data_IF_479032356911
#
_entry.id   IF_479032356911
#
_cell.length_a   1.000
_cell.length_b   1.000
_cell.length_c   1.000
_cell.angle_alpha   90.00
_cell.angle_beta   90.00
_cell.angle_gamma   90.00
#
_symmetry.space_group_name_H-M   'P 1'
#
loop_
_entity.id
_entity.type
_entity.pdbx_description
1 polymer ?
#
# COMPACT_ATOMS: atom_id res chain seq x y z
N UNK A 1 10.66 -11.86 -11.67
CA UNK A 1 8.98 -12.20 -11.31
C UNK A 1 8.26 -11.11 -11.02
N UNK A 2 7.62 -10.34 -11.05
CA UNK A 2 6.99 -9.24 -10.55
C UNK A 2 6.65 -9.42 -8.70
N UNK A 3 6.54 -7.64 -8.29
CA UNK A 3 6.59 -8.06 -6.93
C UNK A 3 5.54 -7.28 -6.45
N UNK A 4 4.38 -8.17 -5.26
CA UNK A 4 3.41 -7.65 -4.90
C UNK A 4 3.42 -7.07 -3.40
N UNK A 5 3.60 -6.21 -3.06
CA UNK A 5 3.59 -5.80 -1.56
C UNK A 5 2.18 -6.14 -1.03
N UNK A 6 2.16 -6.90 -0.21
CA UNK A 6 0.86 -6.94 0.92
C UNK A 6 0.64 -6.68 1.63
N UNK A 7 0.56 -5.14 1.98
CA UNK A 7 0.74 -4.14 3.47
C UNK A 7 -0.69 -4.62 4.39
N UNK A 8 -0.67 -5.61 5.30
CA UNK A 8 -1.47 -5.94 6.14
C UNK A 8 -0.79 -6.20 7.49
N UNK A 9 -1.57 -5.59 8.71
CA UNK A 9 -0.83 -6.04 9.78
C UNK A 9 -1.25 -7.78 10.35
N UNK A 10 -2.61 -8.07 10.19
CA UNK A 10 -2.67 -9.50 10.39
C UNK A 10 -3.19 -10.38 9.64
N UNK A 11 -3.31 -10.32 8.34
CA UNK A 11 -3.34 -11.40 6.91
C UNK A 11 -1.74 -11.66 7.00
N UNK A 12 -1.41 -13.04 6.90
CA UNK A 12 -0.62 -13.72 6.57
C UNK A 12 -0.77 -13.98 5.43
N UNK A 13 -0.12 -13.52 4.15
CA UNK A 13 -0.43 -14.11 2.28
C UNK A 13 0.09 -15.49 2.38
N UNK A 14 1.24 -15.69 3.56
CA UNK A 14 1.63 -17.21 2.93
C UNK A 14 1.04 -17.75 3.74
N UNK A 15 -0.03 -17.90 4.77
CA UNK A 15 -1.14 -18.81 4.95
C UNK A 15 -2.58 -18.75 4.42
N UNK A 16 -2.16 -17.46 4.52
CA UNK A 16 -4.21 -17.16 3.27
C UNK A 16 -4.00 -16.87 2.11
N UNK A 17 -4.31 -17.53 1.29
CA UNK A 17 -4.20 -17.30 -0.37
C UNK A 17 -5.44 -15.57 -1.32
N UNK A 18 -5.46 -14.85 0.57
CA UNK A 18 -6.68 -13.75 0.13
C UNK A 18 -6.02 -12.59 -1.51
N UNK A 19 -4.14 -12.93 -1.21
CA UNK A 19 -3.78 -11.41 -1.89
C UNK A 19 -4.15 -12.51 -3.48
N UNK A 20 -4.65 -13.26 -3.57
CA UNK A 20 -4.50 -13.87 -5.01
C UNK A 20 -6.07 -12.89 -5.94
N UNK A 21 -6.67 -12.88 -5.11
CA UNK A 21 -8.54 -12.45 -5.26
C UNK A 21 -7.82 -10.77 -5.60
N UNK A 22 -7.23 -10.48 -4.33
CA UNK A 22 -7.04 -9.12 -4.22
C UNK A 22 -5.72 -8.34 -5.70
N UNK A 23 -4.76 -9.21 -5.75
CA UNK A 23 -3.85 -9.25 -7.00
C UNK A 23 -4.11 -8.04 -7.62
N UNK A 24 -3.43 -6.86 -8.09
CA UNK A 24 -3.89 -6.34 -9.42
C UNK A 24 -3.08 -6.63 -10.56
N UNK A 25 -1.93 -7.58 -10.41
CA UNK A 25 -1.22 -7.91 -11.35
C UNK A 25 -1.07 -9.31 -11.52
N UNK A 26 -1.87 -10.01 -11.03
CA UNK A 26 -2.25 -11.72 -11.27
C UNK A 26 -1.48 -12.58 -9.73
N UNK A 27 -1.10 -13.76 -10.67
CA UNK A 27 -1.00 -14.32 -9.33
C UNK A 27 0.69 -14.86 -9.52
N UNK A 28 1.46 -14.52 -10.77
CA UNK A 28 2.98 -14.76 -10.67
C UNK A 28 3.92 -13.45 -10.03
N UNK A 29 3.94 -13.75 -8.97
CA UNK A 29 4.71 -12.54 -8.03
C UNK A 29 5.11 -13.25 -7.38
N UNK A 30 6.20 -12.21 -6.81
CA UNK A 30 6.91 -12.62 -5.17
C UNK A 30 5.91 -11.17 -4.40
N UNK A 31 5.44 -12.19 -3.13
CA UNK A 31 4.78 -11.17 -2.03
C UNK A 31 6.02 -10.71 -1.61
N UNK A 32 5.99 -9.62 -1.30
CA UNK A 32 6.70 -8.69 0.04
C UNK A 32 5.54 -8.07 0.82
N UNK A 33 5.45 -9.13 2.10
CA UNK A 33 4.48 -8.44 3.21
C UNK A 33 5.12 -7.59 4.45
N UNK A 34 4.16 -6.58 4.47
CA UNK A 34 4.84 -5.08 5.32
C UNK A 34 3.99 -5.19 6.27
N UNK A 35 4.23 -4.85 7.39
CA UNK A 35 2.96 -4.65 8.51
C UNK A 35 2.40 -3.73 8.98
N UNK A 36 3.49 -2.57 8.72
CA UNK A 36 3.60 -0.98 9.25
C UNK A 36 3.37 0.23 8.24
N UNK A 37 3.22 1.13 9.02
CA UNK A 37 3.94 2.60 8.08
C UNK A 37 5.32 2.65 7.86
N UNK A 38 6.19 2.45 8.84
CA UNK A 38 7.79 2.23 8.91
C UNK A 38 7.81 1.37 7.78
N UNK A 39 7.64 -0.08 8.15
CA UNK A 39 8.26 -1.13 7.01
C UNK A 39 7.80 -0.20 5.65
N UNK A 40 6.34 -0.09 5.23
CA UNK A 40 6.20 0.23 3.89
C UNK A 40 7.08 1.38 3.62
N UNK A 41 6.83 2.51 4.31
CA UNK A 41 7.94 3.95 3.59
C UNK A 41 9.81 3.26 3.87
N UNK A 42 10.28 2.34 4.70
CA UNK A 42 11.43 1.86 4.32
C UNK A 42 11.30 1.20 2.90
N UNK A 43 10.46 0.16 2.66
CA UNK A 43 10.84 -0.62 1.65
C UNK A 43 11.09 0.51 0.48
N UNK A 44 10.06 1.12 0.31
CA UNK A 44 10.23 2.15 -0.69
C UNK A 44 11.59 2.83 -1.22
N UNK A 45 11.65 3.60 0.30
CA UNK A 45 13.21 4.33 0.49
C UNK A 45 14.55 3.56 0.00
N UNK A 46 14.30 2.57 0.38
CA UNK A 46 15.46 1.32 -0.03
C UNK A 46 15.45 0.67 -1.37
N UNK A 47 14.22 -0.26 -1.79
CA UNK A 47 14.31 -0.98 -3.02
C UNK A 47 13.29 -0.12 -3.89
N UNK A 48 12.41 0.69 -3.55
CA UNK A 48 11.98 1.90 -4.64
C UNK A 48 10.27 1.06 -5.01
N UNK A 49 10.00 1.22 -6.07
CA UNK A 49 8.12 0.95 -6.18
C UNK A 49 8.46 -0.39 -6.54
N UNK A 50 7.43 -1.34 -6.04
CA UNK A 50 6.59 -2.74 -6.57
C UNK A 50 6.25 -2.70 -7.48
N UNK A 51 5.61 -3.51 -8.49
CA UNK A 51 4.68 -3.89 -9.51
C UNK A 51 3.52 -3.17 -9.25
N UNK A 52 2.76 -4.06 -7.82
CA UNK A 52 1.67 -3.70 -7.44
C UNK A 52 1.72 -3.41 -5.87
N UNK A 53 0.61 -3.19 -5.19
CA UNK A 53 0.11 -2.72 -3.79
C UNK A 53 -0.71 -3.34 -3.47
N UNK A 54 -1.58 -4.04 -2.51
CA UNK A 54 -2.61 -4.22 -1.93
C UNK A 54 -2.48 -3.92 -0.75
N UNK A 55 -3.28 -2.42 -0.14
CA UNK A 55 -3.38 -1.88 0.99
C UNK A 55 -4.25 -2.08 1.87
N UNK A 56 -4.11 -2.68 2.79
CA UNK A 56 -4.90 -2.65 4.25
C UNK A 56 -5.14 -0.97 5.22
N UNK A 57 -6.35 -0.60 5.14
CA UNK A 57 -6.52 0.28 5.87
C UNK A 57 -5.97 0.41 7.30
N UNK A 58 -6.93 -0.18 8.32
CA UNK A 58 -6.45 -0.38 9.53
C UNK A 58 -4.94 -1.12 10.06
N UNK A 59 -3.70 -0.53 10.01
CA UNK A 59 -3.06 -0.97 10.61
C UNK A 59 -1.85 -0.65 11.75
N UNK A 60 -2.02 -1.74 12.68
CA UNK A 60 -1.52 -1.62 14.03
C UNK A 60 0.27 -1.29 13.94
N UNK A 61 0.90 -0.25 14.31
CA UNK A 61 2.17 0.24 14.04
C UNK A 61 3.03 0.06 15.31
N UNK A 62 3.61 -1.20 15.48
CA UNK A 62 4.74 -1.48 17.06
C UNK A 62 4.87 0.17 17.20
N UNK A 63 5.64 1.51 15.99
CA UNK A 63 5.96 1.97 16.50
C UNK A 63 5.17 3.55 16.71
N UNK A 64 4.05 3.15 16.72
CA UNK A 64 3.07 4.39 17.14
C UNK A 64 3.40 5.23 18.11
N UNK A 65 3.75 6.67 18.56
CA UNK A 65 4.10 6.69 19.85
C UNK A 65 3.35 7.12 20.86
N UNK A 66 4.09 6.37 22.07
CA UNK A 66 3.02 6.44 23.51
C UNK A 66 2.46 7.98 23.71
N UNK A 67 2.75 9.20 22.80
CA UNK A 67 2.58 10.18 23.41
C UNK A 67 0.71 10.59 22.87
N UNK A 68 -0.12 9.31 22.19
CA UNK A 68 -1.14 10.05 22.01
C UNK A 68 -1.15 10.42 20.65
N UNK A 69 0.01 10.09 19.82
CA UNK A 69 -0.10 10.46 18.10
C UNK A 69 -0.90 9.41 17.51
N UNK A 70 -1.68 9.34 16.49
CA UNK A 70 -2.80 8.30 16.14
C UNK A 70 -1.51 7.55 15.20
N UNK A 71 -2.45 6.21 15.05
CA UNK A 71 -1.20 5.04 14.18
C UNK A 71 -1.51 5.52 13.22
N UNK A 72 -0.35 5.50 12.25
CA UNK A 72 -0.32 5.28 10.49
C UNK A 72 -1.41 4.26 10.33
N UNK A 73 -1.74 5.35 8.98
CA UNK A 73 -2.95 3.92 8.49
C UNK A 73 -2.41 3.69 6.96
N UNK A 74 -3.50 2.78 6.32
CA UNK A 74 -2.61 1.97 5.26
C UNK A 74 -3.58 3.81 4.21
N UNK A 75 -3.94 4.78 4.87
CA UNK A 75 -4.17 5.89 3.69
C UNK A 75 -3.12 6.87 4.16
N UNK A 76 -2.02 6.61 5.15
CA UNK A 76 -1.05 7.29 5.38
C UNK A 76 0.22 6.50 4.30
N UNK A 77 0.01 5.68 3.65
CA UNK A 77 1.08 4.99 3.50
C UNK A 77 0.73 5.13 1.81
N UNK A 78 -0.30 5.03 1.49
CA UNK A 78 -0.85 5.97 0.23
C UNK A 78 -1.09 7.33 -0.20
N UNK A 79 -0.84 7.82 0.79
CA UNK A 79 0.01 9.35 0.68
C UNK A 79 1.03 9.50 0.56
N UNK A 80 1.51 8.65 1.30
CA UNK A 80 3.40 8.91 0.98
C UNK A 80 3.69 8.01 -0.07
N UNK A 81 2.62 7.12 -0.94
CA UNK A 81 3.21 6.41 -2.09
C UNK A 81 3.03 7.63 -3.60
N UNK A 82 2.12 8.23 -3.37
CA UNK A 82 1.71 9.53 -4.17
C UNK A 82 2.88 10.58 -4.07
N UNK A 83 3.12 10.70 -2.63
CA UNK A 83 4.14 12.20 -2.51
C UNK A 83 5.93 11.65 -3.00
N UNK A 84 6.16 10.42 -3.24
CA UNK A 84 6.99 9.42 -3.62
C UNK A 84 7.06 9.84 -4.64
N UNK A 85 5.78 8.91 -5.57
CA UNK A 85 5.79 9.04 -7.04
C UNK A 85 5.76 10.47 -7.52
N UNK A 86 5.20 11.41 -7.05
CA UNK A 86 5.48 12.77 -7.52
C UNK A 86 6.93 13.94 -7.25
N UNK A 87 8.05 13.54 -5.94
CA UNK A 87 8.50 14.01 -6.15
C UNK A 87 9.75 13.12 -7.10
N UNK A 88 9.59 11.69 -7.05
CA UNK A 88 10.66 11.36 -8.67
C UNK A 88 9.96 11.10 -9.66
N UNK A 89 8.67 11.73 -9.78
CA UNK A 89 8.23 11.73 -11.42
C UNK A 89 8.27 10.65 -11.75
N UNK A 90 7.84 9.58 -10.68
CA UNK A 90 7.49 8.23 -11.44
C UNK A 90 5.45 7.95 -11.34
N UNK A 91 5.44 6.85 -12.33
CA UNK A 91 4.04 6.65 -12.33
C UNK A 91 3.96 5.38 -11.15
N UNK A 92 2.48 6.00 -11.01
CA UNK A 92 1.93 4.58 -10.14
C UNK A 92 1.82 3.43 -9.95
N UNK A 93 2.53 2.34 -9.25
CA UNK A 93 2.10 0.72 -9.66
C UNK A 93 1.15 0.74 -9.96
N UNK A 94 0.45 -0.61 -9.67
CA UNK A 94 -0.89 -0.95 -9.64
C UNK A 94 -1.14 -1.42 -8.32
N UNK A 95 -2.57 -1.06 -7.69
CA UNK A 95 -2.74 -0.97 -6.54
C UNK A 95 -4.55 -1.59 -6.69
N UNK A 96 -5.02 -2.20 -5.06
CA UNK A 96 -6.13 -2.23 -4.84
C UNK A 96 -6.10 -2.46 -3.58
N UNK A 97 -7.32 -2.74 -2.63
CA UNK A 97 -7.36 -2.57 -0.67
C UNK A 97 -8.52 -4.00 -0.99
N UNK A 98 -7.50 -4.41 0.39
CA UNK A 98 -7.93 -5.96 1.11
C UNK A 98 -9.03 -5.42 2.08
N UNK A 99 -8.96 -3.84 2.59
CA UNK A 99 -9.48 -3.41 3.87
C UNK A 99 -11.34 -3.82 3.88
N UNK A 100 -11.39 -4.14 5.58
CA UNK A 100 -12.61 -5.01 5.00
C UNK A 100 -13.64 -3.69 5.35
N UNK A 101 -12.47 -2.21 5.94
CA UNK A 101 -13.03 -1.19 6.24
C UNK A 101 -13.58 -0.26 4.95
N UNK A 102 -14.21 -0.22 5.17
CA UNK A 102 -15.08 0.05 3.08
C UNK A 102 -14.91 1.78 3.37
N UNK A 103 -15.30 2.55 4.27
CA UNK A 103 -14.70 3.92 3.96
C UNK A 103 -13.29 4.34 4.08
N UNK A 104 -12.29 3.25 4.45
CA UNK A 104 -11.09 3.30 4.59
C UNK A 104 -10.30 2.72 3.63
N UNK A 105 -10.96 1.78 2.83
CA UNK A 105 -10.74 1.39 1.26
C UNK A 105 -11.35 2.06 0.49
N UNK A 106 -12.62 2.91 0.47
CA UNK A 106 -12.89 3.98 -0.67
C UNK A 106 -11.78 5.27 -0.76
N UNK A 107 -11.41 5.97 0.71
CA UNK A 107 -10.26 6.92 0.91
C UNK A 107 -9.25 6.20 -0.10
N UNK A 108 -8.93 5.40 0.28
CA UNK A 108 -7.18 4.69 -0.44
C UNK A 108 -7.51 4.97 -2.12
N UNK A 109 -8.58 4.22 -2.52
CA UNK A 109 -8.36 3.81 -3.83
C UNK A 109 -8.86 5.65 -4.26
N UNK A 110 -9.52 5.94 -3.95
CA UNK A 110 -10.34 8.11 -4.48
C UNK A 110 -8.64 8.49 -4.49
N UNK A 111 -7.84 8.49 -3.29
CA UNK A 111 -7.59 9.05 -3.62
C UNK A 111 -5.51 8.72 -4.93
N UNK A 112 -5.62 7.55 -4.69
CA UNK A 112 -4.92 6.67 -5.89
C UNK A 112 -5.71 7.11 -7.17
N UNK A 113 -6.44 6.79 -7.52
CA UNK A 113 -7.53 6.91 -8.42
C UNK A 113 -7.20 8.80 -9.23
N UNK A 114 -6.99 9.96 -7.65
CA UNK A 114 -7.64 10.99 -8.57
C UNK A 114 -5.71 11.59 -8.72
N UNK A 115 -4.79 10.83 -8.51
CA UNK A 115 -3.52 11.33 -8.62
C UNK A 115 -2.99 10.85 -10.05
N UNK A 116 -3.58 9.16 -10.33
CA UNK A 116 -3.31 8.79 -11.53
C UNK A 116 -4.18 9.69 -12.78
N UNK A 117 -5.36 9.89 -12.49
CA UNK A 117 -5.92 10.96 -13.32
C UNK A 117 -5.10 12.28 -13.71
N UNK A 118 -4.22 12.66 -12.55
CA UNK A 118 -3.56 13.96 -13.11
C UNK A 118 -2.24 13.48 -13.43
N UNK A 119 -1.57 12.39 -13.33
CA UNK A 119 -0.60 11.77 -13.90
C UNK A 119 -0.40 11.81 -15.20
N UNK A 120 -2.13 11.04 -15.67
CA UNK A 120 -2.74 10.87 -17.02
C UNK A 120 -2.27 11.76 -18.18
N UNK A 121 -2.77 13.54 -17.30
CA UNK A 121 -3.25 14.35 -18.00
C UNK A 121 -1.76 14.72 -18.57
N UNK A 122 -0.82 14.84 -17.34
CA UNK A 122 0.65 15.55 -17.75
C UNK A 122 1.47 14.79 -19.29
#
# INVERSE_FOLDING_TARGET
MKKLIWLDDCRDPFENPDWLVFSPIGADVEIIWLKSYTEFTNYLNTQGLPDGICFDHDLGDPMADDNGMSEKTGYDCAKFLVDYCQDNKLKLPAYNSQSSNPAGRENIISLLNNFKKIWDIK
#
